data_IF_175468277194
#
_entry.id   IF_175468277194
#
_cell.length_a   1.000
_cell.length_b   1.000
_cell.length_c   1.000
_cell.angle_alpha   90.00
_cell.angle_beta   90.00
_cell.angle_gamma   90.00
#
_symmetry.space_group_name_H-M   'P 1'
#
loop_
_entity.id
_entity.type
_entity.pdbx_description
1 polymer ?
#
# COMPACT_ATOMS: atom_id res chain seq x y z
N UNK A 1 32.85 22.70 26.90
CA UNK A 1 31.11 23.27 26.53
C UNK A 1 30.45 21.69 26.08
N UNK A 2 30.09 20.73 27.28
CA UNK A 2 29.16 19.66 26.67
C UNK A 2 27.88 19.62 26.25
N UNK A 3 27.45 20.08 24.93
CA UNK A 3 26.57 19.24 24.15
C UNK A 3 25.63 18.66 24.97
N UNK A 4 25.49 18.22 25.86
CA UNK A 4 24.46 17.20 26.46
C UNK A 4 23.36 17.73 25.88
N UNK A 5 23.02 17.51 24.59
CA UNK A 5 21.50 17.76 23.66
C UNK A 5 20.70 16.24 23.99
N UNK A 6 19.36 16.81 24.51
CA UNK A 6 18.82 15.18 25.06
C UNK A 6 18.39 14.50 23.79
N UNK A 7 18.87 13.22 23.56
CA UNK A 7 18.58 12.51 22.91
C UNK A 7 17.22 11.95 22.50
N UNK A 8 16.88 12.26 21.61
CA UNK A 8 15.41 12.14 21.41
C UNK A 8 15.01 11.52 19.90
N UNK A 9 14.53 10.38 20.05
CA UNK A 9 13.94 9.83 18.66
C UNK A 9 12.53 10.59 18.45
N UNK A 10 12.37 11.06 17.48
CA UNK A 10 10.95 11.35 16.36
C UNK A 10 10.46 10.61 15.32
N UNK A 11 9.72 10.19 15.50
CA UNK A 11 8.74 9.26 14.40
C UNK A 11 7.93 10.05 14.09
N UNK A 12 7.89 10.17 12.53
CA UNK A 12 6.92 10.22 11.59
C UNK A 12 6.28 9.36 10.53
N UNK A 13 4.75 9.13 10.27
CA UNK A 13 4.39 8.59 9.74
C UNK A 13 3.57 9.51 8.58
N UNK A 14 3.48 8.85 7.06
CA UNK A 14 2.91 9.01 6.03
C UNK A 14 2.86 8.20 5.12
N UNK A 15 1.57 8.20 4.64
CA UNK A 15 1.00 7.53 2.96
C UNK A 15 1.45 7.62 1.99
N UNK A 16 1.51 8.66 2.00
CA UNK A 16 2.22 9.55 0.74
C UNK A 16 3.58 10.06 0.76
N UNK A 17 4.72 9.72 0.91
CA UNK A 17 6.04 10.15 0.82
C UNK A 17 6.92 10.96 -0.16
N UNK A 18 6.07 10.86 -1.78
CA UNK A 18 6.03 11.43 -2.55
C UNK A 18 5.58 12.82 -2.47
N UNK A 19 4.99 13.23 -1.53
CA UNK A 19 4.15 14.36 -1.24
C UNK A 19 4.99 15.36 -0.47
N UNK A 20 6.10 15.21 0.30
CA UNK A 20 6.68 15.63 1.07
C UNK A 20 7.64 16.02 0.52
N UNK A 21 8.54 17.16 0.76
CA UNK A 21 9.13 18.19 0.58
C UNK A 21 10.60 17.44 0.84
N UNK A 22 11.43 17.16 -0.30
CA UNK A 22 12.44 16.43 -0.33
C UNK A 22 14.01 17.07 0.47
N UNK A 23 13.56 18.11 0.82
CA UNK A 23 14.32 19.40 2.08
C UNK A 23 14.22 18.49 3.04
N UNK A 24 13.19 17.85 3.33
CA UNK A 24 12.44 16.87 4.65
C UNK A 24 13.66 15.78 5.01
N UNK A 25 13.71 14.84 3.35
CA UNK A 25 14.24 13.35 3.73
C UNK A 25 15.51 13.79 3.79
N UNK A 26 16.26 14.80 3.86
CA UNK A 26 17.75 15.03 4.01
C UNK A 26 18.33 14.40 5.12
N UNK A 27 19.31 13.44 5.32
CA UNK A 27 20.52 13.16 6.22
C UNK A 27 20.07 14.79 7.57
N UNK A 28 20.18 14.33 8.93
CA UNK A 28 20.13 15.17 10.20
C UNK A 28 19.05 15.93 9.85
N UNK A 29 18.02 15.21 8.94
CA UNK A 29 16.20 15.30 9.88
C UNK A 29 15.18 14.19 9.91
N UNK A 30 14.98 13.81 9.06
CA UNK A 30 14.20 12.43 8.55
C UNK A 30 15.22 11.40 7.79
N UNK A 31 16.07 11.16 8.91
CA UNK A 31 17.03 10.33 8.14
C UNK A 31 16.81 8.34 7.59
N UNK A 32 16.31 7.87 8.16
CA UNK A 32 15.35 6.85 8.56
C UNK A 32 14.38 6.30 7.71
N UNK A 33 14.05 5.76 6.88
CA UNK A 33 12.66 5.69 5.98
C UNK A 33 11.96 4.14 6.25
N UNK A 34 11.46 3.69 6.99
CA UNK A 34 10.86 1.83 6.50
C UNK A 34 9.84 2.25 5.75
N UNK A 35 9.27 1.61 4.82
CA UNK A 35 8.42 1.39 4.21
C UNK A 35 7.51 0.50 4.77
N UNK A 36 6.18 0.44 4.74
CA UNK A 36 5.37 -0.08 6.04
C UNK A 36 4.42 -1.20 4.67
N UNK A 37 4.78 -2.22 3.92
CA UNK A 37 3.95 -3.02 3.16
C UNK A 37 3.06 -3.41 3.42
N UNK A 38 2.04 -4.21 2.61
CA UNK A 38 0.91 -5.43 3.27
C UNK A 38 1.77 -6.32 3.63
N UNK A 39 0.82 -7.20 4.16
CA UNK A 39 0.98 -8.61 5.04
C UNK A 39 1.99 -9.54 3.92
N UNK A 40 3.13 -10.20 4.35
CA UNK A 40 3.33 -11.10 3.60
C UNK A 40 3.75 -12.40 4.31
N UNK A 41 3.59 -13.79 3.23
CA UNK A 41 3.66 -15.03 3.98
C UNK A 41 4.42 -15.34 5.65
N UNK A 42 5.25 -14.50 5.37
CA UNK A 42 6.36 -14.77 6.41
C UNK A 42 5.43 -13.77 8.04
N UNK A 43 4.95 -12.61 7.52
CA UNK A 43 4.28 -11.61 8.70
C UNK A 43 3.02 -12.09 9.12
N UNK A 44 2.22 -13.00 8.33
CA UNK A 44 1.42 -13.98 9.08
C UNK A 44 1.74 -14.97 9.44
N UNK A 45 2.68 -15.64 9.50
CA UNK A 45 3.17 -16.49 10.42
C UNK A 45 3.85 -16.48 11.69
N UNK A 46 4.25 -14.98 12.12
CA UNK A 46 4.30 -14.22 12.90
C UNK A 46 3.13 -13.92 13.50
N UNK A 47 1.95 -13.35 13.28
CA UNK A 47 0.53 -12.91 13.69
C UNK A 47 0.40 -14.30 14.05
N UNK A 48 0.22 -15.64 13.20
CA UNK A 48 -0.02 -16.64 13.42
C UNK A 48 0.23 -17.20 15.03
N UNK A 49 1.35 -16.91 15.29
CA UNK A 49 2.19 -17.67 16.57
C UNK A 49 1.51 -16.68 17.46
N UNK A 50 1.61 -15.51 17.38
CA UNK A 50 1.52 -14.27 18.24
C UNK A 50 0.33 -13.91 19.12
N UNK A 51 -0.81 -14.70 17.74
CA UNK A 51 -2.55 -14.34 18.36
C UNK A 51 -3.10 -15.86 18.59
N UNK A 52 -2.95 -17.25 17.83
CA UNK A 52 -3.05 -18.29 18.07
C UNK A 52 -2.33 -19.39 18.85
N UNK A 53 -1.01 -19.02 18.45
CA UNK A 53 0.62 -20.07 19.27
C UNK A 53 0.45 -20.98 18.12
N UNK A 54 0.19 -20.82 17.06
CA UNK A 54 0.10 -21.70 15.99
C UNK A 54 1.55 -21.59 15.42
N UNK A 55 2.16 -22.56 15.02
CA UNK A 55 3.42 -22.31 14.03
C UNK A 55 3.38 -23.38 12.56
N UNK A 56 2.32 -23.90 12.41
CA UNK A 56 2.14 -24.44 11.26
C UNK A 56 1.04 -25.43 11.15
N UNK A 57 0.11 -25.23 10.27
CA UNK A 57 -1.60 -25.48 10.00
C UNK A 57 -1.49 -26.21 8.98
N UNK A 58 -2.02 -27.30 8.14
CA UNK A 58 -2.76 -27.56 6.90
C UNK A 58 -3.09 -26.35 6.10
N UNK A 59 -3.77 -25.76 6.47
CA UNK A 59 -4.59 -24.62 5.97
C UNK A 59 -3.10 -23.32 5.78
N UNK A 60 -1.83 -23.30 5.87
CA UNK A 60 -0.94 -22.48 6.16
C UNK A 60 -0.64 -21.97 4.66
N UNK A 61 -0.51 -23.41 3.84
CA UNK A 61 -0.21 -23.31 2.27
C UNK A 61 -1.19 -22.09 1.72
N UNK A 62 -2.09 -22.55 1.56
CA UNK A 62 -3.56 -21.99 0.74
C UNK A 62 -3.39 -20.24 1.57
N UNK A 63 -3.20 -20.06 2.82
CA UNK A 63 -3.15 -18.43 3.41
C UNK A 63 -2.45 -18.17 2.64
N UNK A 64 -0.85 -18.56 2.87
CA UNK A 64 0.21 -18.30 2.01
C UNK A 64 0.16 -17.21 0.83
N UNK A 65 -0.43 -18.72 -0.36
CA UNK A 65 -0.50 -18.19 -1.42
C UNK A 65 -1.30 -17.00 -1.98
N UNK A 66 -2.75 -16.86 -0.99
CA UNK A 66 -3.83 -15.96 -0.88
C UNK A 66 -3.30 -14.39 -0.67
N UNK A 67 -2.38 -14.55 0.51
CA UNK A 67 -1.61 -13.01 0.93
C UNK A 67 -0.97 -12.78 0.01
N UNK A 68 -0.30 -13.30 -0.84
CA UNK A 68 0.86 -12.65 -1.91
C UNK A 68 -0.20 -12.09 -2.76
N UNK A 69 -1.53 -12.61 -3.16
CA UNK A 69 -1.79 -11.99 -4.23
C UNK A 69 -3.26 -10.50 -3.73
N UNK A 70 -3.39 -11.10 -2.44
CA UNK A 70 -4.88 -10.39 -2.06
C UNK A 70 -4.34 -8.83 -1.40
N UNK A 71 -3.25 -8.27 -1.33
CA UNK A 71 -2.49 -7.39 -1.02
C UNK A 71 -3.82 -6.51 0.24
N UNK A 72 -3.65 -7.88 1.35
CA UNK A 72 -4.19 -7.46 2.65
C UNK A 72 -2.95 -6.79 3.60
N UNK A 73 -3.54 -5.91 4.11
CA UNK A 73 -2.92 -5.43 5.63
C UNK A 73 -2.52 -6.12 6.53
N UNK A 74 -1.52 -6.41 7.35
CA UNK A 74 -0.88 -7.27 8.33
C UNK A 74 -2.05 -6.76 9.98
N UNK A 75 -2.73 -5.43 9.73
CA UNK A 75 -4.33 -4.82 11.09
C UNK A 75 -5.21 -5.80 10.50
N UNK A 76 -5.76 -6.03 8.90
CA UNK A 76 -7.06 -6.49 8.75
C UNK A 76 -6.66 -8.28 8.93
N UNK A 77 -5.52 -8.37 8.75
CA UNK A 77 -5.23 -9.89 8.83
C UNK A 77 -5.48 -10.40 10.28
N UNK A 78 -4.49 -9.65 11.28
CA UNK A 78 -4.95 -9.62 12.71
C UNK A 78 -6.21 -9.91 13.05
N UNK A 79 -6.89 -8.78 12.73
CA UNK A 79 -8.72 -8.76 12.60
C UNK A 79 -9.23 -10.28 12.75
N UNK A 80 -9.05 -10.72 11.62
CA UNK A 80 -9.66 -11.71 11.16
C UNK A 80 -9.00 -12.91 11.47
N UNK A 81 -8.17 -13.27 12.26
CA UNK A 81 -7.59 -14.17 13.42
C UNK A 81 -7.93 -14.06 14.68
N UNK A 82 -8.63 -12.62 14.93
CA UNK A 82 -8.88 -12.96 16.51
C UNK A 82 -10.66 -12.47 16.62
N UNK A 83 -11.47 -12.62 14.92
CA UNK A 83 -12.99 -12.23 15.20
C UNK A 83 -13.29 -14.13 15.95
N UNK A 84 -13.08 -14.88 16.14
CA UNK A 84 -13.79 -16.21 16.58
C UNK A 84 -13.22 -16.40 18.21
N UNK A 85 -13.80 -15.77 18.92
CA UNK A 85 -13.20 -15.78 20.50
C UNK A 85 -12.85 -17.26 21.32
N UNK A 86 -13.99 -18.21 20.20
CA UNK A 86 -14.28 -19.97 20.83
C UNK A 86 -12.42 -20.94 20.65
N UNK A 87 -11.49 -20.18 20.52
CA UNK A 87 -10.25 -21.11 20.63
C UNK A 87 -10.26 -22.33 19.38
N UNK A 88 -11.15 -22.12 18.26
CA UNK A 88 -11.17 -23.00 17.23
C UNK A 88 -10.12 -22.52 16.19
N UNK A 89 -8.91 -22.46 16.25
CA UNK A 89 -8.38 -22.60 14.97
C UNK A 89 -8.92 -22.85 14.03
N UNK A 90 -9.36 -23.63 13.73
CA UNK A 90 -9.52 -23.94 12.17
C UNK A 90 -10.44 -23.29 11.70
N UNK A 91 -11.36 -22.33 12.90
CA UNK A 91 -12.81 -21.60 12.32
C UNK A 91 -11.79 -20.22 11.65
N UNK A 92 -10.53 -19.75 12.69
CA UNK A 92 -10.14 -18.25 12.62
C UNK A 92 -9.46 -18.44 11.30
N UNK A 93 -8.81 -19.54 10.92
CA UNK A 93 -8.29 -19.73 9.46
C UNK A 93 -9.01 -19.59 8.43
N UNK A 94 -10.28 -20.63 8.46
CA UNK A 94 -11.17 -20.69 7.72
C UNK A 94 -11.39 -19.20 7.26
N UNK A 95 -12.21 -18.99 8.18
CA UNK A 95 -12.45 -17.33 7.93
C UNK A 95 -11.66 -16.45 7.47
N UNK A 96 -10.29 -16.65 8.16
CA UNK A 96 -9.36 -15.86 6.63
C UNK A 96 -9.38 -16.23 5.12
N UNK A 97 -9.48 -17.66 5.37
CA UNK A 97 -9.11 -18.05 3.97
C UNK A 97 -10.24 -17.22 2.94
N UNK A 98 -11.77 -17.43 3.98
CA UNK A 98 -12.98 -16.61 2.81
C UNK A 98 -12.46 -15.14 2.87
N UNK A 99 -12.46 -14.70 4.03
CA UNK A 99 -11.56 -13.31 3.43
C UNK A 99 -10.77 -12.26 2.20
N UNK A 100 -9.40 -13.78 2.20
CA UNK A 100 -8.54 -13.61 1.21
C UNK A 100 -9.18 -13.36 0.05
N UNK A 101 -10.16 -14.61 0.26
CA UNK A 101 -10.74 -14.80 -1.60
C UNK A 101 -11.75 -13.45 -2.04
N UNK A 102 -12.29 -12.89 -0.99
CA UNK A 102 -13.72 -11.92 -1.40
C UNK A 102 -12.65 -10.43 -1.36
N UNK A 103 -11.47 -10.10 -0.52
CA UNK A 103 -10.22 -9.01 -1.00
C UNK A 103 -9.89 -9.56 -2.29
N UNK A 104 -9.15 -10.27 -2.31
CA UNK A 104 -8.48 -10.66 -3.27
C UNK A 104 -9.43 -9.99 -4.63
N UNK A 105 -10.76 -10.43 -5.04
CA UNK A 105 -11.64 -10.35 -5.95
C UNK A 105 -12.47 -8.41 -6.11
N UNK A 106 -12.44 -7.96 -5.05
CA UNK A 106 -12.41 -6.56 -4.58
C UNK A 106 -11.20 -5.80 -5.24
N UNK A 107 -9.95 -6.36 -5.27
CA UNK A 107 -8.45 -5.51 -5.04
C UNK A 107 -8.54 -6.17 -7.01
N UNK A 108 -8.39 -6.58 -7.71
CA UNK A 108 -8.94 -6.65 -8.63
C UNK A 108 -9.70 -6.07 -9.65
N UNK A 109 -10.81 -5.70 -8.89
CA UNK A 109 -11.87 -4.90 -9.99
C UNK A 109 -11.55 -3.75 -9.63
N UNK A 110 -10.62 -3.24 -8.33
CA UNK A 110 -10.41 -1.80 -8.03
C UNK A 110 -9.61 -1.80 -8.74
N UNK A 111 -8.19 -2.55 -9.17
CA UNK A 111 -7.64 -2.25 -10.22
C UNK A 111 -7.61 -2.19 -11.50
N UNK A 112 -8.47 -2.59 -11.83
CA UNK A 112 -8.93 -2.43 -13.25
C UNK A 112 -9.84 -1.31 -13.35
N UNK A 113 -10.28 -0.76 -12.67
CA UNK A 113 -11.14 0.66 -12.50
C UNK A 113 -10.13 1.35 -12.24
N UNK A 114 -9.33 1.43 -12.01
CA UNK A 114 -8.13 2.15 -11.83
C UNK A 114 -7.08 2.59 -13.23
N UNK A 115 -7.02 1.97 -13.60
CA UNK A 115 -6.10 1.56 -14.98
C UNK A 115 -7.11 1.80 -16.21
N UNK A 116 -8.58 1.79 -15.91
CA UNK A 116 -9.51 2.53 -17.37
C UNK A 116 -9.76 3.77 -16.75
N UNK A 117 -9.13 4.48 -15.28
CA UNK A 117 -9.41 6.10 -15.15
C UNK A 117 -7.90 6.66 -15.16
N UNK A 118 -6.62 5.79 -14.95
CA UNK A 118 -5.33 6.41 -15.44
C UNK A 118 -5.36 6.32 -17.02
N UNK A 119 -6.19 5.41 -17.97
CA UNK A 119 -5.85 5.82 -19.99
C UNK A 119 -6.97 6.87 -19.78
N UNK A 120 -8.02 7.21 -19.74
CA UNK A 120 -8.89 8.36 -19.66
C UNK A 120 -8.43 9.63 -19.53
N UNK A 121 -7.16 9.69 -17.76
CA UNK A 121 -6.44 11.03 -18.01
C UNK A 121 -5.19 11.04 -18.76
N UNK A 122 -4.88 10.07 -18.86
CA UNK A 122 -3.21 10.56 -20.24
C UNK A 122 -3.67 10.40 -21.32
N UNK A 123 -5.15 10.03 -21.82
CA UNK A 123 -5.84 10.64 -22.79
C UNK A 123 -6.36 12.24 -22.96
N UNK A 124 -7.22 12.77 -21.78
CA UNK A 124 -7.54 13.74 -21.84
C UNK A 124 -6.26 14.53 -21.55
N UNK A 125 -4.94 14.46 -20.75
CA UNK A 125 -3.69 15.21 -20.57
C UNK A 125 -2.71 15.61 -21.99
N UNK A 126 -3.33 14.73 -22.99
CA UNK A 126 -2.67 14.66 -24.40
C UNK A 126 -3.12 14.99 -25.12
N UNK A 127 -4.47 15.22 -24.83
CA UNK A 127 -5.55 16.11 -26.05
C UNK A 127 -5.36 17.52 -25.48
N UNK A 128 -5.26 18.00 -24.22
CA UNK A 128 -4.86 19.04 -23.63
C UNK A 128 -3.42 20.25 -23.92
N UNK A 129 -2.89 19.17 -24.28
CA UNK A 129 -1.51 19.08 -24.73
C UNK A 129 -1.28 19.93 -26.29
N UNK A 130 -1.91 19.20 -27.36
CA UNK A 130 -2.23 19.11 -28.18
C UNK A 130 -3.01 20.10 -29.08
N UNK A 131 -3.49 20.55 -27.85
CA UNK A 131 -4.68 21.80 -28.22
C UNK A 131 -4.24 22.96 -28.01
N UNK A 132 -3.04 22.69 -26.98
CA UNK A 132 -1.99 24.21 -26.32
C UNK A 132 -1.18 24.22 -27.89
N UNK A 133 -0.20 23.47 -28.65
CA UNK A 133 0.79 23.61 -29.25
C UNK A 133 -0.02 24.15 -31.09
N UNK A 134 -1.40 23.44 -30.92
CA UNK A 134 -1.79 24.09 -31.85
C UNK A 134 -2.55 25.27 -32.09
N UNK A 135 -2.70 26.40 -30.87
CA UNK A 135 -3.04 27.61 -30.57
C UNK A 135 -1.68 28.41 -30.33
N UNK A 136 -0.57 27.50 -30.06
CA UNK A 136 0.62 28.62 -30.38
C UNK A 136 1.32 28.55 -31.61
N UNK A 137 0.96 27.65 -32.40
CA UNK A 137 1.51 27.95 -33.51
C UNK A 137 0.51 28.79 -34.68
N UNK A 138 -0.42 28.72 -34.22
CA UNK A 138 -1.86 29.34 -35.31
C UNK A 138 -1.43 30.90 -34.79
N UNK A 139 -1.08 31.63 -33.63
CA UNK A 139 -0.56 32.59 -32.88
C UNK A 139 0.58 33.37 -33.68
N UNK A 140 1.64 32.16 -33.70
CA UNK A 140 2.61 32.55 -34.18
C UNK A 140 2.69 32.86 -35.86
N UNK A 141 1.70 32.66 -36.80
CA UNK A 141 1.87 32.62 -37.91
C UNK A 141 1.22 33.55 -38.31
N UNK A 142 0.05 34.52 -37.34
CA UNK A 142 -0.42 35.53 -37.55
C UNK A 142 0.58 37.24 -37.66
N UNK A 143 1.75 36.92 -37.26
CA UNK A 143 2.85 38.02 -36.81
C UNK A 143 4.08 38.32 -37.65
N UNK A 144 3.99 37.59 -39.00
CA UNK A 144 4.77 37.19 -39.58
C UNK A 144 3.66 37.89 -40.76
N UNK A 145 3.57 39.09 -41.48
CA UNK A 145 3.54 39.93 -42.37
C UNK A 145 3.93 41.24 -42.78
#
# INVERSE_FOLDING_TARGET
MSNCGDERIIIFTTNHKEKLDPALLRPGRMDVHIHMSYCSPSGFKVLADNYLGIKDHELFGEIEELIQTAEVTPAEVAEQLLKDDDYEHDAALSGLINFLHVKKKENEEAKAKKAEQESIKEESEQEDESDKEEKEEKQTRIIKV
#
